data_IF_651336787914
#
_entry.id   IF_651336787914
#
_cell.length_a   1.000
_cell.length_b   1.000
_cell.length_c   1.000
_cell.angle_alpha   90.00
_cell.angle_beta   90.00
_cell.angle_gamma   90.00
#
_symmetry.space_group_name_H-M   'P 1'
#
loop_
_entity.id
_entity.type
_entity.pdbx_description
1 polymer ?
#
# COMPACT_ATOMS: atom_id res chain seq x y z
N UNK A 1 -4.88 -28.23 -17.60
CA UNK A 1 -6.33 -27.33 -18.32
C UNK A 1 -6.16 -27.08 -19.27
N UNK A 2 -6.95 -27.33 -20.34
CA UNK A 2 -7.00 -26.61 -21.69
C UNK A 2 -7.19 -25.63 -21.81
N UNK A 3 -5.97 -24.88 -22.43
CA UNK A 3 -6.01 -23.20 -22.59
C UNK A 3 -7.46 -22.69 -23.41
N UNK A 4 -7.96 -21.92 -22.43
CA UNK A 4 -9.25 -21.56 -23.28
C UNK A 4 -9.28 -20.25 -23.40
N UNK A 5 -9.30 -20.69 -25.12
CA UNK A 5 -8.61 -19.65 -26.07
C UNK A 5 -9.33 -18.05 -26.36
N UNK A 6 -10.87 -17.89 -25.80
CA UNK A 6 -11.70 -17.15 -25.57
C UNK A 6 -11.16 -16.28 -24.19
N UNK A 7 -11.12 -16.85 -23.31
CA UNK A 7 -9.97 -16.59 -22.30
C UNK A 7 -8.70 -15.40 -22.08
N UNK A 8 -8.21 -16.47 -23.82
CA UNK A 8 -6.58 -16.18 -23.68
C UNK A 8 -6.82 -15.27 -24.74
N UNK A 9 -8.10 -14.62 -25.74
CA UNK A 9 -7.96 -13.58 -26.50
C UNK A 9 -8.35 -12.08 -25.38
N UNK A 10 -9.34 -12.49 -24.36
CA UNK A 10 -8.87 -11.58 -23.43
C UNK A 10 -8.49 -10.62 -22.83
N UNK A 11 -7.39 -11.86 -22.04
CA UNK A 11 -6.21 -11.41 -21.61
C UNK A 11 -5.01 -10.98 -22.51
N UNK A 12 -4.85 -11.39 -24.26
CA UNK A 12 -4.36 -10.63 -25.42
C UNK A 12 -4.91 -9.36 -25.33
N UNK A 13 -6.08 -8.98 -25.15
CA UNK A 13 -6.68 -7.58 -25.44
C UNK A 13 -6.11 -6.75 -24.29
N UNK A 14 -6.10 -7.45 -22.87
CA UNK A 14 -5.82 -6.55 -21.49
C UNK A 14 -4.33 -6.41 -21.70
N UNK A 15 -3.54 -6.87 -22.82
CA UNK A 15 -2.48 -6.38 -22.64
C UNK A 15 -1.76 -5.52 -23.38
N UNK A 16 -2.53 -5.28 -25.11
CA UNK A 16 -2.72 -4.66 -25.96
C UNK A 16 -2.92 -3.40 -25.37
N UNK A 17 -4.30 -3.19 -24.42
CA UNK A 17 -4.22 -1.56 -24.19
C UNK A 17 -3.69 -1.38 -23.38
N UNK A 18 -3.08 -2.65 -21.89
CA UNK A 18 -2.49 -1.50 -21.21
C UNK A 18 -1.56 -0.73 -21.69
N UNK A 19 -1.28 0.92 -21.28
CA UNK A 19 -0.29 2.01 -21.22
C UNK A 19 0.52 2.18 -19.80
N UNK A 20 1.36 3.14 -20.34
CA UNK A 20 2.18 3.71 -18.97
C UNK A 20 1.31 4.82 -18.91
N UNK A 21 0.69 4.40 -17.11
CA UNK A 21 -0.12 5.62 -16.88
C UNK A 21 -1.22 4.97 -16.22
N UNK A 22 -1.45 3.72 -16.73
CA UNK A 22 -3.44 3.27 -16.33
C UNK A 22 -3.35 2.51 -15.21
N UNK A 23 -4.35 2.96 -14.27
CA UNK A 23 -5.17 1.88 -13.37
C UNK A 23 -5.71 1.32 -13.96
N UNK A 24 -5.00 -0.15 -13.49
CA UNK A 24 -4.47 -1.77 -14.28
C UNK A 24 -6.18 -2.11 -13.53
N UNK A 25 -6.68 -2.04 -12.62
CA UNK A 25 -7.62 -2.77 -12.07
C UNK A 25 -9.11 -1.52 -12.80
N UNK A 26 -8.78 -0.69 -13.00
CA UNK A 26 -9.90 0.56 -14.57
C UNK A 26 -9.69 -0.30 -16.08
N UNK A 27 -8.80 -0.65 -16.04
CA UNK A 27 -8.64 -1.07 -17.74
C UNK A 27 -9.19 -3.10 -17.73
N UNK A 28 -9.22 -3.80 -16.86
CA UNK A 28 -9.74 -4.79 -16.39
C UNK A 28 -11.50 -5.04 -16.14
N UNK A 29 -11.75 -3.97 -15.45
CA UNK A 29 -12.82 -3.70 -15.51
C UNK A 29 -13.91 -3.17 -16.53
N UNK A 30 -13.02 -2.31 -17.00
CA UNK A 30 -13.87 -1.67 -18.26
C UNK A 30 -13.99 -3.16 -19.56
N UNK A 31 -13.05 -4.15 -19.87
CA UNK A 31 -12.72 -5.11 -20.26
C UNK A 31 -13.61 -5.58 -20.16
N UNK A 32 -13.77 -6.01 -18.61
CA UNK A 32 -14.84 -6.92 -18.25
C UNK A 32 -16.14 -6.69 -18.37
N UNK A 33 -16.62 -5.69 -18.35
CA UNK A 33 -17.95 -4.93 -18.44
C UNK A 33 -18.08 -5.07 -20.28
N UNK A 34 -17.58 -5.06 -21.00
CA UNK A 34 -17.22 -4.58 -22.54
C UNK A 34 -17.28 -6.57 -22.80
N UNK A 35 -16.89 -6.74 -22.14
CA UNK A 35 -16.91 -8.64 -22.68
C UNK A 35 -18.14 -9.32 -21.94
N UNK A 36 -18.56 -8.42 -21.08
CA UNK A 36 -19.62 -9.12 -20.33
C UNK A 36 -19.49 -10.32 -19.35
N UNK A 37 -18.10 -10.49 -19.41
CA UNK A 37 -17.41 -11.80 -18.09
C UNK A 37 -18.50 -12.11 -16.68
N UNK A 38 -18.51 -13.07 -16.35
CA UNK A 38 -18.57 -13.98 -15.36
C UNK A 38 -17.56 -13.59 -14.55
N UNK A 39 -18.06 -14.17 -13.03
CA UNK A 39 -16.88 -13.75 -11.68
C UNK A 39 -15.57 -14.94 -11.86
N UNK A 40 -15.98 -15.62 -12.47
CA UNK A 40 -14.90 -17.06 -12.82
C UNK A 40 -13.85 -16.26 -13.80
N UNK A 41 -14.18 -16.17 -14.73
CA UNK A 41 -13.79 -15.59 -15.71
C UNK A 41 -12.85 -14.38 -15.43
N UNK A 42 -13.51 -13.35 -14.46
CA UNK A 42 -12.82 -12.24 -14.42
C UNK A 42 -11.42 -12.29 -13.66
N UNK A 43 -11.56 -13.63 -12.63
CA UNK A 43 -10.43 -14.00 -11.33
C UNK A 43 -9.28 -14.63 -12.57
N UNK A 44 -10.06 -16.24 -13.05
CA UNK A 44 -8.83 -16.20 -14.53
C UNK A 44 -7.98 -15.30 -15.20
N UNK A 45 -8.76 -14.42 -15.87
CA UNK A 45 -8.43 -12.98 -16.56
C UNK A 45 -7.28 -12.14 -15.49
N UNK A 46 -8.08 -11.86 -14.71
CA UNK A 46 -7.10 -10.75 -13.31
C UNK A 46 -5.82 -11.59 -12.67
N UNK A 47 -5.67 -12.86 -12.31
CA UNK A 47 -4.48 -13.58 -11.88
C UNK A 47 -3.69 -13.90 -12.82
N UNK A 48 -3.55 -14.26 -13.93
CA UNK A 48 -2.88 -13.85 -15.07
C UNK A 48 -2.21 -12.63 -15.78
N UNK A 49 -3.48 -11.56 -15.84
CA UNK A 49 -2.58 -10.18 -15.78
C UNK A 49 -1.87 -9.59 -15.10
N UNK A 50 -2.14 -9.96 -13.88
CA UNK A 50 -0.92 -9.23 -12.55
C UNK A 50 0.40 -10.76 -12.48
N UNK A 51 -0.10 -11.36 -12.64
CA UNK A 51 1.08 -12.33 -12.99
C UNK A 51 2.03 -11.97 -13.87
N UNK A 52 2.02 -11.11 -15.51
CA UNK A 52 2.18 -11.00 -16.44
C UNK A 52 3.07 -9.88 -15.53
N UNK A 53 2.55 -8.98 -15.11
CA UNK A 53 2.66 -7.50 -14.51
C UNK A 53 4.07 -7.39 -13.40
N UNK A 54 3.85 -9.25 -13.06
CA UNK A 54 5.39 -9.22 -12.22
C UNK A 54 6.76 -9.94 -12.46
N UNK A 55 6.29 -10.95 -13.93
CA UNK A 55 7.39 -11.15 -14.40
C UNK A 55 7.54 -10.33 -15.90
N UNK A 56 7.10 -9.66 -15.95
CA UNK A 56 6.89 -8.68 -17.63
C UNK A 56 8.25 -8.72 -18.57
N UNK A 57 9.39 -8.77 -18.00
CA UNK A 57 10.67 -8.77 -18.85
C UNK A 57 11.14 -10.70 -19.19
N UNK A 58 10.71 -11.36 -18.51
CA UNK A 58 10.35 -12.63 -18.70
C UNK A 58 9.31 -12.95 -20.12
N UNK A 59 7.92 -12.22 -19.77
CA UNK A 59 7.32 -12.94 -21.23
C UNK A 59 7.38 -11.81 -22.02
N UNK A 60 7.78 -10.27 -22.26
CA UNK A 60 8.16 -9.98 -22.73
C UNK A 60 9.59 -10.40 -24.00
N UNK A 61 10.01 -11.26 -23.49
CA UNK A 61 11.62 -11.75 -23.93
C UNK A 61 10.98 -12.93 -24.63
N UNK A 62 10.22 -13.72 -24.08
CA UNK A 62 9.53 -15.28 -24.85
C UNK A 62 8.33 -15.22 -25.78
N UNK A 63 8.19 -14.04 -25.78
CA UNK A 63 6.44 -13.73 -26.92
C UNK A 63 6.96 -12.58 -27.56
N UNK A 64 6.43 -13.37 -29.32
CA UNK A 64 6.84 -12.28 -29.54
C UNK A 64 5.58 -11.22 -30.19
N UNK A 65 4.33 -11.44 -29.98
CA UNK A 65 3.40 -10.39 -29.96
C UNK A 65 2.53 -11.45 -28.34
N UNK A 66 0.76 -10.35 -28.66
CA UNK A 66 0.37 -10.24 -27.51
C UNK A 66 -0.83 -11.89 -27.25
N UNK A 67 -0.86 -12.39 -28.39
CA UNK A 67 -1.27 -13.47 -28.13
C UNK A 67 -0.41 -14.56 -27.73
N UNK A 68 0.43 -14.50 -28.45
CA UNK A 68 1.83 -15.80 -27.84
C UNK A 68 1.83 -15.20 -26.61
N UNK A 69 2.44 -14.19 -25.86
CA UNK A 69 2.15 -13.63 -24.47
C UNK A 69 1.02 -14.29 -23.91
N UNK A 70 -0.20 -14.27 -24.01
CA UNK A 70 -1.22 -14.64 -23.57
C UNK A 70 -1.62 -15.89 -23.07
N UNK A 71 -1.01 -16.84 -24.18
CA UNK A 71 -0.41 -18.18 -24.29
C UNK A 71 0.27 -18.56 -22.94
N UNK A 72 1.64 -17.83 -23.48
CA UNK A 72 3.22 -18.13 -22.92
C UNK A 72 2.52 -18.24 -20.87
N UNK A 73 2.25 -17.05 -20.83
CA UNK A 73 1.35 -16.46 -19.32
C UNK A 73 0.64 -18.10 -18.95
N UNK A 74 -0.23 -18.20 -19.24
CA UNK A 74 -1.29 -19.55 -19.07
C UNK A 74 -0.77 -20.30 -18.87
N UNK A 75 0.44 -20.78 -19.74
CA UNK A 75 1.28 -22.08 -19.67
C UNK A 75 2.38 -22.38 -18.65
N UNK A 76 3.10 -21.32 -18.08
CA UNK A 76 3.61 -20.78 -16.89
C UNK A 76 2.91 -20.62 -15.68
N UNK A 77 1.47 -19.97 -15.27
CA UNK A 77 1.00 -19.92 -14.65
C UNK A 77 0.74 -21.42 -14.49
N UNK A 78 0.32 -22.21 -14.83
CA UNK A 78 -0.50 -23.37 -14.97
C UNK A 78 0.70 -24.52 -14.57
N UNK A 79 2.19 -23.91 -14.71
CA UNK A 79 3.32 -25.12 -14.65
C UNK A 79 3.12 -26.49 -15.68
N UNK A 80 2.50 -25.71 -16.85
CA UNK A 80 2.55 -26.97 -18.04
C UNK A 80 2.77 -26.30 -19.79
N UNK A 81 4.15 -25.79 -19.60
CA UNK A 81 4.70 -25.20 -20.75
C UNK A 81 4.86 -26.16 -22.04
N UNK A 82 4.76 -25.73 -23.04
CA UNK A 82 4.96 -26.41 -24.60
C UNK A 82 5.94 -26.47 -24.15
N UNK A 83 6.91 -27.50 -25.36
CA UNK A 83 8.65 -27.85 -26.13
C UNK A 83 8.94 -26.62 -26.50
N UNK A 84 7.89 -25.82 -27.07
CA UNK A 84 9.05 -24.58 -27.41
C UNK A 84 9.14 -23.58 -26.25
N UNK A 85 8.16 -23.49 -25.71
CA UNK A 85 8.56 -22.50 -24.42
C UNK A 85 9.40 -23.50 -23.48
N UNK A 86 9.78 -24.08 -23.25
CA UNK A 86 10.83 -24.97 -22.35
C UNK A 86 12.13 -24.61 -23.06
N UNK A 87 12.02 -24.49 -24.57
CA UNK A 87 13.58 -24.46 -25.16
C UNK A 87 13.84 -23.29 -24.81
N UNK A 88 13.01 -22.39 -25.44
CA UNK A 88 13.40 -20.78 -24.47
C UNK A 88 13.66 -20.31 -23.02
N UNK A 89 12.81 -21.14 -22.14
CA UNK A 89 13.41 -21.29 -20.92
C UNK A 89 14.50 -21.81 -20.17
N UNK A 90 15.46 -22.77 -21.13
CA UNK A 90 16.17 -23.76 -21.13
C UNK A 90 17.59 -22.94 -22.00
N UNK A 91 16.70 -22.45 -22.51
CA UNK A 91 18.43 -21.02 -23.30
C UNK A 91 18.29 -20.09 -22.35
N UNK A 92 17.43 -19.13 -21.38
CA UNK A 92 17.77 -18.13 -20.31
C UNK A 92 18.55 -19.10 -19.14
N UNK A 93 18.05 -20.05 -18.78
CA UNK A 93 18.97 -20.97 -17.78
C UNK A 93 20.39 -20.76 -18.27
N UNK A 94 20.50 -21.84 -19.42
CA UNK A 94 21.79 -21.88 -19.75
C UNK A 94 22.54 -20.37 -19.92
N UNK A 95 22.53 -19.34 -20.70
CA UNK A 95 22.94 -18.18 -20.15
C UNK A 95 22.70 -17.52 -18.95
N UNK A 96 22.26 -17.83 -18.11
CA UNK A 96 22.24 -17.00 -16.82
C UNK A 96 21.45 -16.00 -16.69
N UNK A 97 20.35 -15.79 -17.45
CA UNK A 97 19.58 -14.57 -17.49
C UNK A 97 18.52 -15.04 -17.18
N UNK A 98 17.58 -16.00 -16.96
CA UNK A 98 16.37 -16.57 -16.55
C UNK A 98 15.94 -15.58 -15.38
N UNK A 99 16.91 -15.50 -14.18
CA UNK A 99 16.17 -15.02 -12.86
C UNK A 99 16.31 -13.88 -12.88
N UNK A 100 17.16 -12.81 -13.61
CA UNK A 100 17.16 -11.85 -14.01
C UNK A 100 15.86 -11.33 -14.55
N UNK A 101 15.29 -12.28 -15.49
CA UNK A 101 13.94 -11.37 -15.98
C UNK A 101 12.87 -12.22 -15.61
N UNK A 102 13.11 -13.19 -15.09
CA UNK A 102 11.52 -13.98 -14.36
C UNK A 102 11.59 -13.88 -12.73
N UNK A 103 12.62 -13.62 -12.11
CA UNK A 103 12.85 -13.60 -9.94
C UNK A 103 12.79 -12.18 -9.99
N UNK A 104 13.65 -11.28 -11.18
CA UNK A 104 14.04 -10.18 -10.81
C UNK A 104 13.44 -9.49 -11.45
N UNK A 105 12.25 -9.26 -12.09
CA UNK A 105 11.72 -8.68 -13.27
C UNK A 105 11.30 -7.28 -12.84
N UNK A 106 11.61 -6.10 -12.38
CA UNK A 106 12.22 -5.00 -12.12
C UNK A 106 12.49 -3.97 -13.04
N UNK A 107 12.14 -3.05 -13.27
CA UNK A 107 12.94 -1.72 -13.64
C UNK A 107 14.12 -1.35 -12.87
N UNK A 108 15.35 -1.35 -13.59
CA UNK A 108 16.98 -1.26 -13.54
C UNK A 108 16.91 -0.56 -12.21
N UNK A 109 16.68 0.80 -11.49
CA UNK A 109 16.68 1.59 -10.69
C UNK A 109 15.50 0.86 -9.56
N UNK A 110 14.83 0.13 -9.92
CA UNK A 110 14.01 -0.61 -8.38
C UNK A 110 15.09 -1.57 -8.43
N UNK A 111 15.65 -2.59 -9.33
CA UNK A 111 16.35 -4.05 -9.00
C UNK A 111 17.50 -3.51 -8.10
N UNK A 112 18.31 -2.54 -8.85
CA UNK A 112 19.42 -1.85 -7.90
C UNK A 112 19.26 -1.52 -6.52
N UNK A 113 17.92 -0.82 -6.32
CA UNK A 113 17.96 -0.76 -5.03
C UNK A 113 17.18 -1.61 -4.01
N UNK A 114 16.65 -2.74 -4.34
CA UNK A 114 15.89 -3.39 -3.57
C UNK A 114 17.18 -4.66 -3.34
N UNK A 115 17.96 -4.87 -4.53
CA UNK A 115 19.31 -5.47 -3.70
C UNK A 115 20.16 -5.24 -3.12
N UNK A 116 20.37 -3.71 -2.98
CA UNK A 116 21.28 -2.72 -2.11
C UNK A 116 20.70 -2.98 -0.73
N UNK A 117 19.21 -2.82 -0.58
CA UNK A 117 18.63 -2.67 0.46
C UNK A 117 18.86 -4.10 1.23
N UNK A 118 17.87 -5.05 0.94
CA UNK A 118 17.40 -6.13 1.24
C UNK A 118 17.98 -7.41 0.76
N UNK A 119 19.04 -7.61 -0.41
CA UNK A 119 19.67 -8.43 -0.92
C UNK A 119 18.71 -9.06 -2.31
N UNK A 120 19.07 -10.33 -2.86
CA UNK A 120 18.86 -11.02 -3.80
C UNK A 120 17.34 -11.55 -3.61
N UNK A 121 17.32 -12.45 -2.12
CA UNK A 121 16.28 -12.86 -1.36
C UNK A 121 14.63 -12.35 -1.57
N UNK A 122 14.81 -11.21 -1.43
CA UNK A 122 13.72 -10.57 -1.17
C UNK A 122 12.92 -9.86 -2.51
N UNK A 123 13.47 -10.51 -3.69
CA UNK A 123 12.50 -10.35 -4.91
C UNK A 123 11.57 -11.20 -4.61
N UNK A 124 11.95 -12.44 -4.03
CA UNK A 124 10.84 -13.58 -3.82
C UNK A 124 9.55 -12.78 -3.25
N UNK A 125 9.71 -11.99 -2.41
CA UNK A 125 8.65 -11.41 -0.96
C UNK A 125 8.12 -10.24 -2.09
N UNK A 126 8.64 -9.51 -2.97
CA UNK A 126 7.77 -8.14 -4.07
C UNK A 126 7.33 -8.94 -5.04
N UNK A 127 7.74 -10.13 -5.27
CA UNK A 127 6.40 -11.00 -5.93
C UNK A 127 5.74 -11.56 -5.15
N UNK A 128 5.51 -11.90 -4.35
CA UNK A 128 4.28 -12.51 -3.70
C UNK A 128 3.08 -11.75 -4.04
N UNK A 129 1.99 -12.24 -4.07
CA UNK A 129 0.69 -11.91 -3.65
C UNK A 129 0.40 -11.15 -2.24
N UNK A 130 0.31 -9.63 -2.04
CA UNK A 130 0.01 -9.29 -0.76
C UNK A 130 -1.15 -10.23 -0.24
N UNK A 131 -1.60 -9.99 1.09
CA UNK A 131 -2.68 -11.04 1.84
C UNK A 131 -3.77 -9.96 1.93
N UNK A 132 -5.21 -10.38 1.86
CA UNK A 132 -6.16 -9.15 2.43
C UNK A 132 -6.16 -8.67 3.87
N UNK A 133 -5.93 -7.83 4.53
CA UNK A 133 -5.87 -7.73 5.49
C UNK A 133 -6.89 -6.86 6.14
N UNK A 134 -7.63 -6.71 7.42
CA UNK A 134 -8.84 -5.85 8.28
C UNK A 134 -8.69 -4.99 8.83
N UNK A 135 -8.78 -3.85 9.51
CA UNK A 135 -8.73 -3.01 10.23
C UNK A 135 -10.65 -2.88 11.28
N UNK A 136 -10.32 -3.16 12.04
CA UNK A 136 -11.31 -3.70 13.39
C UNK A 136 -11.91 -2.47 13.32
N UNK A 137 -12.99 -1.63 13.45
CA UNK A 137 -13.31 -0.91 14.05
C UNK A 137 -13.49 -0.94 15.40
N UNK A 138 -12.16 -0.01 16.42
CA UNK A 138 -12.05 -0.58 18.14
C UNK A 138 -13.24 0.68 18.60
N UNK A 139 -13.96 1.25 17.53
CA UNK A 139 -15.14 2.26 18.45
C UNK A 139 -16.16 1.32 18.91
N UNK A 140 -16.83 0.42 17.66
CA UNK A 140 -18.07 -0.15 17.66
C UNK A 140 -17.96 -1.83 18.12
N UNK A 141 -16.45 -2.31 17.61
CA UNK A 141 -16.28 -3.80 18.31
C UNK A 141 -14.95 -4.40 18.46
N UNK A 142 -14.78 -4.83 19.48
CA UNK A 142 -13.37 -5.77 19.70
C UNK A 142 -12.68 -6.33 18.29
N UNK A 143 -11.54 -6.94 18.34
CA UNK A 143 -10.89 -7.42 17.23
C UNK A 143 -11.44 -9.26 17.16
N UNK A 144 -11.43 -9.54 18.24
CA UNK A 144 -11.60 -10.94 18.56
C UNK A 144 -13.23 -11.02 18.23
N UNK A 145 -14.13 -10.45 18.75
CA UNK A 145 -15.65 -10.55 18.45
C UNK A 145 -15.68 -10.43 16.87
N UNK A 146 -14.98 -9.54 16.41
CA UNK A 146 -15.33 -9.35 14.92
C UNK A 146 -14.37 -10.34 14.31
N UNK A 147 -13.73 -11.18 14.79
CA UNK A 147 -13.03 -12.37 14.00
C UNK A 147 -13.62 -13.50 13.70
N UNK A 148 -14.69 -13.58 14.99
CA UNK A 148 -15.35 -14.91 15.12
C UNK A 148 -16.49 -14.74 14.21
N UNK A 149 -17.60 -13.53 14.38
CA UNK A 149 -18.27 -12.73 13.10
C UNK A 149 -18.17 -13.20 11.77
N UNK A 150 -16.89 -13.05 11.34
CA UNK A 150 -16.34 -13.44 10.20
C UNK A 150 -16.17 -14.43 9.83
N UNK A 151 -15.16 -15.57 10.52
CA UNK A 151 -15.58 -17.47 10.91
C UNK A 151 -16.88 -17.31 10.43
N UNK A 152 -17.96 -17.54 11.61
CA UNK A 152 -18.94 -17.53 11.25
C UNK A 152 -19.83 -17.72 10.15
N UNK A 153 -19.14 -16.05 9.50
CA UNK A 153 -19.82 -16.11 8.16
C UNK A 153 -19.09 -16.74 6.94
N UNK A 154 -18.16 -17.74 7.29
CA UNK A 154 -16.90 -18.19 6.46
C UNK A 154 -15.86 -17.75 5.43
N UNK A 155 -15.55 -16.70 5.88
CA UNK A 155 -14.01 -16.23 6.45
C UNK A 155 -13.18 -16.92 7.32
N UNK A 156 -12.41 -17.20 6.73
CA UNK A 156 -11.14 -17.82 7.46
C UNK A 156 -10.32 -17.07 7.80
N UNK A 157 -9.78 -16.47 9.17
CA UNK A 157 -9.04 -15.71 9.46
C UNK A 157 -8.28 -15.46 10.83
N UNK A 158 -6.70 -14.77 10.74
CA UNK A 158 -6.31 -14.98 11.84
C UNK A 158 -5.90 -13.01 12.00
N UNK A 159 -5.44 -13.26 13.75
CA UNK A 159 -5.41 -11.79 14.30
C UNK A 159 -3.89 -11.29 13.75
N UNK A 160 -3.39 -9.94 12.65
CA UNK A 160 -2.59 -9.49 12.88
C UNK A 160 -1.16 -9.34 13.82
N UNK A 161 -0.14 -9.70 13.48
CA UNK A 161 1.24 -10.37 14.88
C UNK A 161 1.05 -8.60 15.34
N UNK A 162 1.06 -7.45 14.82
CA UNK A 162 1.63 -5.61 15.81
C UNK A 162 0.17 -5.06 16.22
N UNK A 163 -0.54 -5.12 14.83
CA UNK A 163 -1.60 -4.44 14.92
C UNK A 163 -2.66 -4.54 15.89
N UNK A 164 -2.81 -3.89 17.04
CA UNK A 164 -4.13 -4.32 18.28
C UNK A 164 -5.84 -4.36 17.31
N UNK A 165 -6.06 -3.74 16.11
CA UNK A 165 -6.84 -3.85 15.18
C UNK A 165 -7.33 -4.57 13.90
N UNK A 166 -5.65 -5.18 13.53
CA UNK A 166 -5.34 -5.83 12.41
C UNK A 166 -6.21 -7.52 12.31
N UNK A 167 -7.01 -7.89 11.32
CA UNK A 167 -7.52 -9.03 10.84
C UNK A 167 -6.92 -9.16 9.53
N UNK A 168 -6.64 -10.67 9.60
CA UNK A 168 -5.58 -11.08 7.91
C UNK A 168 -6.82 -12.61 7.80
N UNK A 169 -7.00 -11.95 6.25
CA UNK A 169 -8.04 -12.80 6.07
C UNK A 169 -7.26 -13.73 5.15
N UNK A 170 -7.74 -15.00 4.96
CA UNK A 170 -7.46 -16.05 3.95
C UNK A 170 -7.94 -15.88 2.71
N UNK A 171 -7.22 -16.36 1.54
CA UNK A 171 -7.65 -16.14 0.32
C UNK A 171 -9.19 -16.95 0.50
N UNK A 172 -10.06 -16.16 -0.32
CA UNK A 172 -11.58 -16.59 -0.35
C UNK A 172 -11.93 -15.60 -2.04
N UNK A 173 -13.16 -16.53 -2.58
CA UNK A 173 -13.68 -15.97 -3.85
C UNK A 173 -15.15 -15.32 -3.29
N UNK A 174 -15.16 -14.94 -1.75
CA UNK A 174 -16.17 -14.23 -1.28
C UNK A 174 -15.99 -13.21 -1.03
N UNK A 175 -17.05 -11.90 -1.42
CA UNK A 175 -16.82 -10.46 -1.16
C UNK A 175 -17.63 -9.81 0.27
N UNK A 176 -16.30 -9.48 0.82
CA UNK A 176 -16.57 -8.55 2.11
C UNK A 176 -17.56 -7.19 2.21
N UNK A 177 -16.93 -6.55 1.18
CA UNK A 177 -17.44 -5.24 0.74
C UNK A 177 -19.17 -5.25 0.36
N UNK A 178 -19.80 -6.23 0.46
CA UNK A 178 -21.23 -6.20 0.41
C UNK A 178 -21.83 -7.37 1.05
N UNK A 179 -21.15 -7.87 2.77
CA UNK A 179 -21.51 -8.17 4.02
C UNK A 179 -22.15 -6.86 5.15
N UNK A 180 -23.30 -7.22 6.10
CA UNK A 180 -23.93 -6.56 6.84
C UNK A 180 -22.64 -5.74 7.52
N UNK A 181 -21.47 -6.85 8.30
CA UNK A 181 -20.52 -6.52 8.72
C UNK A 181 -19.66 -4.96 8.49
N UNK A 182 -19.62 -5.10 6.91
CA UNK A 182 -19.31 -3.80 6.56
C UNK A 182 -19.86 -2.46 6.28
N UNK A 183 -21.15 -3.06 6.63
CA UNK A 183 -22.18 -1.87 6.00
C UNK A 183 -22.22 -1.14 7.57
N UNK A 184 -22.28 -2.18 8.45
CA UNK A 184 -22.40 -1.62 9.84
C UNK A 184 -20.86 -0.89 10.55
N UNK A 185 -19.59 -1.10 9.61
CA UNK A 185 -18.55 -0.17 9.97
C UNK A 185 -17.87 -0.54 10.93
N UNK A 186 -18.14 -2.03 11.03
CA UNK A 186 -17.14 -3.00 12.04
C UNK A 186 -15.81 -3.17 11.79
N UNK A 187 -15.57 -3.04 10.05
CA UNK A 187 -13.83 -3.09 9.59
C UNK A 187 -13.57 -1.75 8.33
N UNK A 188 -12.43 -1.67 8.01
CA UNK A 188 -12.46 -1.25 6.99
C UNK A 188 -11.00 -2.13 6.39
N UNK A 189 -11.32 -2.17 5.07
CA UNK A 189 -9.86 -2.32 4.83
C UNK A 189 -8.55 -1.67 4.75
N UNK A 190 -7.55 -2.33 5.11
CA UNK A 190 -6.19 -1.71 5.69
C UNK A 190 -5.20 -2.71 5.93
N UNK A 191 -4.24 -2.44 5.08
CA UNK A 191 -2.93 -2.82 5.24
C UNK A 191 -2.46 -2.58 6.77
N UNK A 192 -1.69 -4.23 7.58
CA UNK A 192 -1.30 -3.47 9.06
C UNK A 192 -0.46 -2.80 9.30
N UNK A 193 0.40 -2.11 8.04
CA UNK A 193 1.12 -1.43 8.19
C UNK A 193 0.80 -0.23 8.26
N UNK A 194 -0.01 0.28 7.54
CA UNK A 194 -0.88 1.33 7.33
C UNK A 194 -1.61 1.74 8.76
N UNK A 195 -1.85 0.59 9.63
CA UNK A 195 -2.42 0.51 10.88
C UNK A 195 -1.64 1.39 11.76
N UNK A 196 -0.20 0.51 11.71
CA UNK A 196 0.78 0.53 12.17
C UNK A 196 1.41 2.22 12.55
N UNK A 197 1.11 2.65 11.34
CA UNK A 197 1.70 4.44 10.65
C UNK A 197 0.75 5.17 11.49
N UNK A 198 -0.50 4.85 11.69
CA UNK A 198 -1.67 5.61 12.40
C UNK A 198 -1.31 5.65 14.09
N UNK A 199 -0.58 4.83 14.56
CA UNK A 199 -0.26 4.37 15.84
C UNK A 199 0.97 5.57 16.50
N UNK A 200 1.65 6.02 15.25
CA UNK A 200 2.93 7.37 15.56
C UNK A 200 2.10 8.45 16.05
N UNK A 201 0.86 8.71 16.30
CA UNK A 201 0.27 9.90 16.68
C UNK A 201 0.35 9.71 18.12
N UNK A 202 0.55 10.88 19.21
CA UNK A 202 0.55 10.99 20.47
C UNK A 202 -0.85 10.93 21.20
N UNK A 203 -1.33 9.74 21.80
CA UNK A 203 -2.60 9.52 22.84
C UNK A 203 -3.16 10.21 23.28
N UNK A 204 -2.39 11.60 23.22
CA UNK A 204 -2.88 12.85 24.08
C UNK A 204 -3.52 14.00 23.09
N UNK A 205 -3.33 13.58 21.69
CA UNK A 205 -3.57 14.93 20.86
C UNK A 205 -5.05 14.50 20.85
N UNK A 206 -5.14 15.99 20.42
CA UNK A 206 -6.86 16.56 20.76
C UNK A 206 -7.32 17.51 19.45
N UNK A 207 -6.40 17.56 18.54
CA UNK A 207 -6.17 17.83 17.23
C UNK A 207 -5.50 17.27 16.30
N UNK A 208 -6.01 17.03 15.14
CA UNK A 208 -5.17 16.71 14.47
C UNK A 208 -5.46 16.85 13.05
N UNK A 209 -4.49 17.41 12.14
CA UNK A 209 -4.59 17.86 10.46
C UNK A 209 -3.97 16.57 9.74
N UNK A 210 -4.62 16.05 9.05
CA UNK A 210 -3.95 15.63 7.60
C UNK A 210 -4.05 15.78 6.50
N UNK A 211 -3.55 16.94 5.69
CA UNK A 211 -3.26 17.35 4.74
C UNK A 211 -3.03 16.74 3.40
N UNK A 212 -2.93 15.49 3.41
CA UNK A 212 -2.79 14.95 2.13
C UNK A 212 -3.51 13.37 2.33
N UNK A 213 -5.26 13.58 2.89
CA UNK A 213 -6.00 12.86 3.79
C UNK A 213 -6.18 11.84 2.73
N UNK A 214 -6.54 11.57 1.22
CA UNK A 214 -7.13 10.35 0.11
C UNK A 214 -8.69 10.31 0.25
N UNK A 215 -9.13 9.05 0.57
CA UNK A 215 -10.32 8.84 0.55
C UNK A 215 -10.15 8.74 2.32
N UNK A 216 -9.25 9.24 3.12
CA UNK A 216 -9.70 8.97 4.21
C UNK A 216 -9.16 7.66 5.58
N UNK A 217 -8.11 6.93 4.65
CA UNK A 217 -8.14 5.54 5.08
C UNK A 217 -7.37 5.66 6.87
N UNK A 218 -6.16 6.64 6.84
CA UNK A 218 -5.89 7.12 8.21
C UNK A 218 -6.36 7.88 8.82
N UNK A 219 -6.67 9.23 8.49
CA UNK A 219 -8.16 9.39 9.79
C UNK A 219 -8.76 8.64 10.32
N UNK A 220 -9.45 7.62 9.42
CA UNK A 220 -10.17 6.74 9.65
C UNK A 220 -9.49 5.80 10.98
N UNK A 221 -8.63 5.67 10.69
CA UNK A 221 -7.57 4.67 11.37
C UNK A 221 -6.89 5.19 12.91
N UNK A 222 -6.86 6.53 12.92
CA UNK A 222 -6.69 6.85 13.67
C UNK A 222 -8.08 7.30 14.75
N UNK A 223 -9.01 7.86 14.12
CA UNK A 223 -9.61 8.17 15.00
C UNK A 223 -10.64 6.88 15.33
N UNK A 224 -10.03 5.66 15.08
CA UNK A 224 -10.47 4.12 15.43
C UNK A 224 -9.81 4.08 16.97
N UNK A 225 -8.44 4.22 17.05
CA UNK A 225 -7.56 4.36 18.15
C UNK A 225 -7.59 5.12 19.43
N UNK A 226 -7.85 6.01 18.72
CA UNK A 226 -8.02 7.47 19.73
C UNK A 226 -9.01 7.83 19.88
N UNK A 227 -10.03 7.57 20.34
CA UNK A 227 -11.90 7.74 20.54
C UNK A 227 -11.85 9.51 20.52
N UNK A 228 -10.84 10.28 21.39
CA UNK A 228 -11.25 11.90 21.81
C UNK A 228 -10.02 12.75 20.86
N UNK A 229 -10.47 12.29 19.34
CA UNK A 229 -9.14 13.23 18.81
C UNK A 229 -10.26 13.90 17.54
N UNK A 230 -10.09 15.07 17.37
CA UNK A 230 -10.80 15.71 16.25
C UNK A 230 -9.64 16.02 15.12
N UNK A 231 -10.34 15.90 13.86
CA UNK A 231 -9.78 15.57 12.95
C UNK A 231 -10.06 16.38 11.62
N UNK A 232 -9.16 16.81 11.41
CA UNK A 232 -9.26 18.35 9.98
C UNK A 232 -8.55 16.79 8.76
N UNK A 233 -9.48 16.82 7.98
CA UNK A 233 -8.85 16.15 6.79
C UNK A 233 -9.22 17.01 5.73
N UNK A 234 -7.70 17.16 4.94
CA UNK A 234 -7.88 18.35 3.16
C UNK A 234 -7.27 17.26 2.52
N UNK A 235 -7.09 17.77 1.46
CA UNK A 235 -6.68 16.74 -0.19
C UNK A 235 -6.54 18.12 -1.01
N UNK A 236 -5.75 17.69 -1.95
CA UNK A 236 -6.03 18.94 -3.39
C UNK A 236 -7.22 18.40 -4.31
N UNK A 237 -7.62 16.90 -4.14
CA UNK A 237 -8.62 16.15 -4.71
C UNK A 237 -9.85 16.59 -3.93
N UNK A 238 -10.61 17.55 -3.71
CA UNK A 238 -11.35 18.24 -2.86
C UNK A 238 -12.59 17.16 -3.43
N UNK A 239 -13.23 16.40 -4.36
CA UNK A 239 -13.86 16.01 -4.22
C UNK A 239 -13.93 14.41 -3.87
N UNK A 240 -13.00 13.93 -3.01
CA UNK A 240 -12.69 13.02 -2.10
C UNK A 240 -13.39 13.22 -0.59
N UNK A 241 -13.66 14.80 -0.50
CA UNK A 241 -14.20 14.88 0.98
C UNK A 241 -15.48 14.18 0.94
N UNK A 242 -16.29 14.17 0.23
CA UNK A 242 -18.11 13.29 0.09
C UNK A 242 -17.28 11.84 0.62
N UNK A 243 -16.69 11.09 0.25
CA UNK A 243 -16.10 9.67 0.02
C UNK A 243 -15.75 9.51 1.84
N UNK A 244 -14.73 10.85 2.19
CA UNK A 244 -14.25 10.73 3.83
C UNK A 244 -15.48 10.96 4.67
N UNK A 245 -16.37 12.05 4.46
CA UNK A 245 -17.50 11.76 5.27
C UNK A 245 -18.43 11.00 5.26
N UNK A 246 -18.91 10.09 3.81
CA UNK A 246 -19.58 8.76 3.71
C UNK A 246 -18.73 7.84 4.43
N UNK A 247 -17.60 7.75 4.56
CA UNK A 247 -16.89 6.65 5.30
C UNK A 247 -16.93 6.74 6.73
N UNK A 248 -16.82 8.28 7.23
CA UNK A 248 -16.45 8.48 8.62
C UNK A 248 -18.10 8.10 9.18
N UNK A 249 -19.20 8.20 8.44
CA UNK A 249 -20.46 8.45 8.83
C UNK A 249 -20.74 6.82 9.22
N UNK A 250 -20.39 5.45 8.04
CA UNK A 250 -20.35 4.33 8.28
C UNK A 250 -19.73 3.77 9.62
N UNK A 251 -18.39 4.70 9.47
CA UNK A 251 -17.41 4.27 11.21
C UNK A 251 -18.20 4.55 12.47
N UNK A 252 -18.87 5.46 12.68
CA UNK A 252 -19.76 5.93 13.68
C UNK A 252 -18.74 7.25 13.95
N UNK A 253 -17.53 8.05 13.32
CA UNK A 253 -16.87 9.07 13.84
C UNK A 253 -17.08 10.20 12.79
N UNK A 254 -17.01 11.36 13.36
CA UNK A 254 -16.75 12.68 12.39
C UNK A 254 -15.27 12.88 12.40
N UNK A 255 -15.50 13.05 11.33
CA UNK A 255 -14.07 14.24 10.44
C UNK A 255 -14.89 15.19 9.88
N UNK A 256 -13.73 16.53 9.94
CA UNK A 256 -13.84 17.53 9.25
C UNK A 256 -13.14 17.45 7.78
N UNK A 257 -13.75 18.39 6.93
CA UNK A 257 -13.16 18.35 6.25
C UNK A 257 -13.00 19.84 5.43
N UNK A 258 -11.50 20.34 4.87
CA UNK A 258 -11.32 21.35 4.80
C UNK A 258 -10.32 21.99 3.92
N UNK A 259 -10.45 22.71 2.58
CA UNK A 259 -9.71 23.41 1.47
C UNK A 259 -8.51 23.83 2.31
N UNK A 260 -7.29 23.27 1.24
CA UNK A 260 -5.69 24.06 1.51
C UNK A 260 -5.95 25.81 2.34
N UNK A 261 -6.97 26.22 1.94
CA UNK A 261 -6.97 27.85 2.02
C UNK A 261 -7.65 27.99 4.10
N UNK A 262 -8.55 26.78 4.08
CA UNK A 262 -9.34 27.18 4.98
C UNK A 262 -9.08 26.37 6.27
N UNK A 263 -7.67 25.89 6.28
CA UNK A 263 -7.08 25.09 7.38
C UNK A 263 -6.55 25.91 8.53
N UNK A 264 -6.95 25.89 9.40
CA UNK A 264 -6.44 26.95 10.78
C UNK A 264 -5.33 26.80 10.57
N UNK A 265 -4.41 27.03 11.99
CA UNK A 265 -3.69 26.92 12.46
C UNK A 265 -3.25 25.91 14.00
N UNK A 266 -2.05 25.96 14.36
CA UNK A 266 -2.08 25.51 16.24
C UNK A 266 -2.64 24.25 16.25
N UNK A 267 -2.33 23.26 15.01
CA UNK A 267 -2.56 21.73 15.42
C UNK A 267 -1.39 20.89 16.24
N UNK A 268 -2.33 19.60 17.26
CA UNK A 268 -1.40 18.94 18.64
C UNK A 268 -0.59 18.43 17.02
N UNK A 269 -0.77 18.18 16.41
CA UNK A 269 0.07 17.13 15.42
C UNK A 269 -0.69 17.04 13.94
N UNK A 270 0.40 17.46 13.36
CA UNK A 270 0.27 17.06 11.75
C UNK A 270 0.65 15.95 11.10
N UNK A 271 -0.22 15.36 10.52
CA UNK A 271 -0.26 13.75 9.98
C UNK A 271 0.39 13.50 8.29
N UNK A 272 1.21 13.93 7.65
CA UNK A 272 1.56 13.79 6.24
C UNK A 272 1.35 12.71 6.05
N UNK A 273 0.64 11.95 5.22
CA UNK A 273 0.60 10.81 4.72
C UNK A 273 1.14 10.89 2.82
N UNK A 274 2.31 11.26 2.54
CA UNK A 274 2.52 11.52 1.35
C UNK A 274 2.70 11.24 0.40
N UNK A 275 2.48 11.90 -0.46
CA UNK A 275 2.43 11.51 -2.09
C UNK A 275 3.70 10.91 -2.05
N UNK A 276 3.89 9.43 -3.03
CA UNK A 276 5.08 8.86 -2.70
C UNK A 276 5.05 7.88 -4.27
N UNK A 277 6.27 7.10 -4.52
CA UNK A 277 6.52 5.86 -5.38
C UNK A 277 5.15 5.16 -5.28
N UNK A 278 5.00 4.55 -4.01
CA UNK A 278 4.21 3.10 -3.31
C UNK A 278 5.15 2.05 -3.80
N UNK A 279 6.08 2.11 -4.12
CA UNK A 279 7.27 1.07 -4.29
C UNK A 279 6.76 0.19 -2.78
N UNK A 280 6.75 0.64 -1.90
CA UNK A 280 6.36 -0.66 -0.86
C UNK A 280 4.95 -1.42 -0.64
N UNK A 281 4.24 -0.47 -1.86
CA UNK A 281 2.66 -1.66 -1.79
C UNK A 281 2.47 -2.11 -3.17
N UNK A 282 4.28 -2.37 -3.94
CA UNK A 282 3.80 -2.99 -5.37
C UNK A 282 3.61 -4.51 -5.52
N UNK A 283 3.22 -4.99 -4.36
CA UNK A 283 2.56 -6.48 -4.42
C UNK A 283 1.45 -6.84 -4.41
N UNK A 284 0.80 -5.51 -3.83
CA UNK A 284 -0.55 -5.41 -4.20
C UNK A 284 -1.42 -4.28 -5.70
N UNK A 285 -0.29 -3.62 -6.14
CA UNK A 285 -0.19 -3.27 -7.45
C UNK A 285 1.09 -3.41 -8.02
N UNK A 286 1.24 -4.88 -8.72
CA UNK A 286 2.42 -5.23 -9.51
C UNK A 286 2.75 -4.39 -10.49
N UNK A 287 2.01 -3.53 -11.47
CA UNK A 287 1.73 -2.50 -12.54
C UNK A 287 2.59 -1.08 -12.48
N UNK A 288 2.73 -0.80 -11.12
CA UNK A 288 3.20 0.26 -10.66
C UNK A 288 4.76 0.74 -10.40
N UNK A 289 5.53 -0.95 -10.32
CA UNK A 289 6.70 -0.54 -10.31
C UNK A 289 7.28 -0.10 -11.49
N UNK A 290 6.51 -0.52 -12.80
CA UNK A 290 7.14 -0.37 -14.10
C UNK A 290 6.72 1.44 -14.55
N UNK A 291 6.21 2.31 -14.26
CA UNK A 291 6.14 3.44 -13.54
C UNK A 291 7.20 4.73 -12.99
N UNK A 292 7.88 3.79 -12.08
CA UNK A 292 9.01 4.11 -11.34
C UNK A 292 9.74 4.60 -12.10
N UNK A 293 10.22 5.71 -12.31
CA UNK A 293 11.61 6.29 -12.97
C UNK A 293 12.32 6.97 -12.67
N UNK A 294 13.42 7.92 -12.29
CA UNK A 294 13.92 8.81 -12.09
C UNK A 294 13.30 10.02 -12.46
N UNK A 295 12.56 10.34 -12.83
CA UNK A 295 11.78 11.87 -13.31
C UNK A 295 10.51 11.79 -12.37
N UNK A 296 9.88 10.85 -12.22
CA UNK A 296 8.55 10.53 -10.73
C UNK A 296 9.21 10.77 -10.14
N UNK A 297 10.31 9.93 -9.64
CA UNK A 297 11.10 10.02 -8.25
C UNK A 297 11.44 11.73 -7.60
N UNK A 298 12.15 12.50 -8.94
CA UNK A 298 12.20 13.95 -8.45
C UNK A 298 11.24 14.68 -8.22
N UNK A 299 10.37 14.39 -9.04
CA UNK A 299 8.81 14.97 -8.95
C UNK A 299 8.20 15.15 -7.79
N UNK A 300 8.63 13.85 -7.43
CA UNK A 300 7.90 13.25 -5.98
C UNK A 300 8.57 13.69 -4.56
N UNK A 301 9.60 14.02 -4.97
CA UNK A 301 11.01 14.43 -3.98
C UNK A 301 10.52 16.10 -4.23
N UNK A 302 10.65 16.77 -4.38
CA UNK A 302 9.96 18.41 -4.32
C UNK A 302 8.88 18.41 -3.69
N UNK A 303 8.01 17.67 -4.18
CA UNK A 303 6.34 17.80 -3.54
C UNK A 303 6.37 17.54 -2.14
N UNK A 304 7.15 16.21 -1.80
CA UNK A 304 7.16 15.87 -0.58
C UNK A 304 8.15 17.16 0.41
N UNK A 305 9.29 17.68 -0.02
CA UNK A 305 9.95 18.84 0.42
C UNK A 305 8.96 19.57 0.42
N UNK A 306 8.24 20.34 -0.45
CA UNK A 306 7.19 21.12 -0.60
C UNK A 306 6.27 20.90 0.43
N UNK A 307 5.33 19.98 0.56
CA UNK A 307 4.48 19.63 1.65
C UNK A 307 4.71 19.60 3.15
N UNK A 308 5.73 19.00 3.29
CA UNK A 308 6.32 19.30 4.87
C UNK A 308 6.97 20.31 5.26
N UNK A 309 7.62 21.22 4.36
CA UNK A 309 8.01 22.55 4.94
C UNK A 309 6.33 23.50 4.71
N UNK A 310 5.44 23.82 4.26
CA UNK A 310 4.06 24.30 4.02
C UNK A 310 3.69 23.79 5.43
N UNK A 311 3.06 22.38 5.71
CA UNK A 311 2.60 22.12 6.95
C UNK A 311 2.86 22.08 8.06
N UNK A 312 4.05 21.78 7.98
CA UNK A 312 5.10 21.97 9.28
C UNK A 312 5.06 23.48 10.17
N UNK A 313 4.30 24.51 9.33
CA UNK A 313 3.76 25.33 9.63
C UNK A 313 2.28 25.78 10.44
N UNK A 314 1.76 24.65 10.35
CA UNK A 314 0.55 24.55 11.23
C UNK A 314 0.75 23.47 12.19
N UNK A 315 1.82 23.08 12.91
CA UNK A 315 2.00 22.71 14.17
C UNK A 315 1.99 23.76 14.93
N UNK A 316 1.51 23.49 16.01
CA UNK A 316 1.61 24.33 16.97
C UNK A 316 3.72 23.85 17.70
N UNK A 317 3.55 24.78 18.78
CA UNK A 317 4.47 24.63 19.84
C UNK A 317 4.64 23.84 20.63
N UNK A 318 5.40 23.04 20.90
CA UNK A 318 5.15 21.43 21.98
C UNK A 318 4.36 20.49 20.51
N UNK A 319 3.82 20.86 19.81
CA UNK A 319 2.84 19.83 19.02
C UNK A 319 3.88 19.26 18.12
N UNK A 320 3.66 18.26 17.01
CA UNK A 320 3.96 17.18 16.74
C UNK A 320 3.62 17.42 14.85
N UNK A 321 5.13 16.95 13.75
CA UNK A 321 4.68 16.36 12.61
C UNK A 321 5.01 15.12 12.57
N UNK A 322 4.21 14.01 11.96
CA UNK A 322 4.19 13.18 11.76
C UNK A 322 4.51 12.75 9.73
N UNK A 323 5.33 12.39 9.46
CA UNK A 323 5.55 12.21 8.02
C UNK A 323 5.71 10.68 7.84
N UNK A 324 4.78 10.17 6.88
CA UNK A 324 4.97 8.99 6.43
C UNK A 324 4.83 8.33 4.72
N UNK A 325 5.11 7.34 4.32
CA UNK A 325 5.35 7.23 3.07
C UNK A 325 5.08 5.23 3.26
N UNK A 326 4.20 5.21 2.16
CA UNK A 326 4.63 3.61 1.57
C UNK A 326 5.97 3.28 0.58
N UNK A 327 6.37 3.84 0.91
CA UNK A 327 7.66 3.44 -0.28
C UNK A 327 9.06 3.38 0.90
N UNK A 328 9.74 2.04 -0.12
CA UNK A 328 11.10 1.94 1.15
C UNK A 328 12.39 2.31 0.21
N UNK A 329 12.01 4.00 -0.35
CA UNK A 329 12.98 4.52 -1.38
C UNK A 329 14.02 5.56 -0.11
N UNK A 330 15.07 5.45 -0.07
CA UNK A 330 15.87 6.77 1.00
C UNK A 330 15.30 8.05 0.66
N UNK A 331 15.27 7.94 -0.69
CA UNK A 331 14.88 9.39 -1.24
C UNK A 331 13.69 9.98 -0.64
N UNK A 332 12.65 9.05 -0.97
CA UNK A 332 11.23 9.84 -0.47
C UNK A 332 11.24 9.51 0.90
N UNK A 333 12.27 8.83 1.83
CA UNK A 333 12.07 9.08 3.12
C UNK A 333 13.30 9.68 4.32
N UNK A 334 14.15 8.69 4.65
CA UNK A 334 15.48 9.90 5.19
C UNK A 334 15.58 10.77 4.89
N UNK A 335 16.40 10.84 3.82
CA UNK A 335 16.59 11.94 3.26
C UNK A 335 15.60 13.47 3.23
N UNK A 336 14.22 12.95 2.92
CA UNK A 336 13.23 14.18 3.00
C UNK A 336 13.40 14.60 4.14
N UNK A 337 13.41 13.86 5.44
CA UNK A 337 13.60 13.89 7.23
C UNK A 337 14.29 14.73 7.43
N UNK A 338 15.87 14.48 6.57
CA UNK A 338 16.98 15.11 7.02
C UNK A 338 17.21 16.09 6.01
N UNK A 339 16.80 16.68 5.20
CA UNK A 339 16.62 18.08 4.47
C UNK A 339 16.31 18.83 5.62
N UNK A 340 14.69 18.35 6.04
CA UNK A 340 13.32 19.13 6.29
C UNK A 340 14.48 19.94 7.98
N UNK A 341 14.97 18.47 8.41
CA UNK A 341 15.91 18.74 9.78
C UNK A 341 16.73 20.16 9.96
N UNK A 342 17.57 19.77 8.01
CA UNK A 342 18.77 20.89 8.28
C UNK A 342 18.07 22.69 8.42
N UNK A 343 17.38 22.50 7.68
CA UNK A 343 16.43 23.78 7.29
C UNK A 343 15.37 24.22 8.33
N UNK A 344 15.26 23.39 9.64
CA UNK A 344 13.96 23.71 10.67
C UNK A 344 14.47 23.29 11.40
N UNK A 345 15.83 23.96 12.41
CA UNK A 345 16.25 23.91 13.87
C UNK A 345 15.35 24.18 14.66
N UNK A 346 14.03 24.28 14.71
CA UNK A 346 12.95 24.41 15.67
C UNK A 346 12.50 23.29 15.66
N UNK A 347 13.19 22.05 14.72
CA UNK A 347 11.96 20.63 14.54
C UNK A 347 13.24 19.64 15.63
N UNK A 348 13.02 18.42 16.29
CA UNK A 348 13.74 17.77 16.40
C UNK A 348 12.95 16.18 16.17
N UNK A 349 13.60 15.41 16.16
CA UNK A 349 13.18 13.54 15.67
C UNK A 349 13.03 13.48 17.35
N UNK A 350 11.88 12.45 17.39
CA UNK A 350 11.44 11.38 18.55
C UNK A 350 11.53 10.11 18.02
N UNK A 351 12.19 8.99 18.55
CA UNK A 351 12.29 8.01 18.12
C UNK A 351 11.03 7.16 17.75
N UNK A 352 10.88 6.45 16.69
CA UNK A 352 9.62 5.96 16.38
C UNK A 352 9.03 4.69 17.30
N UNK A 353 10.13 4.04 17.69
CA UNK A 353 9.88 3.08 18.79
C UNK A 353 9.19 3.10 20.61
N UNK A 354 9.91 4.44 20.39
CA UNK A 354 9.20 4.89 21.96
C UNK A 354 7.83 5.24 22.08
N UNK A 355 7.48 5.77 20.89
CA UNK A 355 6.01 6.31 20.13
C UNK A 355 4.64 5.04 20.50
N UNK A 356 6.23 3.76 19.60
CA UNK A 356 4.95 2.64 18.97
C UNK A 356 4.98 1.64 20.70
N UNK A 357 5.96 1.69 21.37
CA UNK A 357 5.86 1.12 22.60
C UNK A 357 4.84 1.78 23.76
N UNK A 358 4.33 3.01 23.37
CA UNK A 358 3.81 3.80 24.57
C UNK A 358 1.96 3.63 23.91
N UNK A 359 2.21 3.24 22.72
CA UNK A 359 0.83 2.58 21.92
C UNK A 359 0.64 1.58 21.99
N UNK A 360 1.29 0.73 21.71
CA UNK A 360 1.15 -0.49 21.75
C UNK A 360 1.30 -1.70 23.22
N UNK A 361 2.07 -1.13 24.10
CA UNK A 361 2.23 -1.54 25.43
C UNK A 361 3.25 -2.81 25.49
N UNK A 362 3.94 -2.62 24.14
CA UNK A 362 4.85 -4.42 24.10
C UNK A 362 6.12 -3.45 23.07
N UNK A 363 7.09 -3.83 23.74
CA UNK A 363 8.12 -3.52 23.05
C UNK A 363 8.66 -5.16 22.02
N UNK A 364 8.42 -6.26 22.63
CA UNK A 364 8.35 -7.40 21.91
C UNK A 364 7.49 -7.09 19.91
N UNK A 365 8.91 -7.51 19.30
CA UNK A 365 8.40 -7.48 17.82
C UNK A 365 8.35 -5.81 17.46
N UNK A 366 8.91 -5.07 18.04
CA UNK A 366 9.43 -3.80 17.16
C UNK A 366 10.47 -3.52 16.53
N UNK A 367 11.28 -4.06 17.19
CA UNK A 367 12.53 -4.61 16.45
C UNK A 367 12.69 -4.89 14.64
N UNK A 368 11.70 -5.26 14.40
CA UNK A 368 11.04 -6.08 12.97
C UNK A 368 10.39 -4.52 12.23
N UNK A 369 10.52 -3.36 13.31
CA UNK A 369 9.26 -3.20 12.13
C UNK A 369 10.37 -0.92 12.66
N UNK A 370 10.71 -1.23 13.59
CA UNK A 370 11.87 0.15 13.68
C UNK A 370 13.25 0.18 13.24
N UNK A 371 14.13 1.15 13.22
CA UNK A 371 15.29 1.26 12.61
C UNK A 371 15.42 2.61 13.40
N UNK A 372 16.14 2.61 14.57
CA UNK A 372 16.12 2.95 16.22
C UNK A 372 14.85 4.82 15.60
N UNK A 373 14.97 5.74 15.33
CA UNK A 373 14.57 6.56 15.05
C UNK A 373 13.19 6.64 14.51
N UNK A 374 13.30 5.41 13.47
CA UNK A 374 11.67 5.80 12.12
C UNK A 374 11.15 4.15 12.43
N UNK A 375 10.09 4.42 12.21
CA UNK A 375 9.01 2.98 12.13
C UNK A 375 9.48 3.01 10.29
N UNK A 376 10.08 1.60 10.10
CA UNK A 376 10.67 1.32 8.63
C UNK A 376 10.40 -0.17 8.77
N UNK A 377 9.39 -0.40 8.38
CA UNK A 377 8.80 -1.84 7.94
C UNK A 377 9.73 -2.59 6.76
N UNK A 378 9.75 -3.58 7.11
CA UNK A 378 10.85 -4.61 6.06
C UNK A 378 10.42 -5.33 5.40
N UNK A 379 10.90 -6.49 4.21
CA UNK A 379 9.88 -7.39 3.72
C UNK A 379 10.38 -8.63 4.37
N UNK A 380 9.59 -9.54 4.51
CA UNK A 380 9.68 -10.96 4.84
C UNK A 380 8.65 -11.26 5.88
N UNK A 381 7.45 -10.40 5.71
CA UNK A 381 6.63 -10.52 6.31
C UNK A 381 4.97 -10.66 5.57
N UNK A 382 3.66 -10.69 6.15
CA UNK A 382 2.77 -10.30 5.73
C UNK A 382 2.32 -8.94 5.06
N UNK A 383 3.16 -8.27 6.05
CA UNK A 383 2.63 -6.67 5.55
C UNK A 383 3.41 -5.67 4.45
N UNK A 384 2.51 -4.83 4.11
CA UNK A 384 3.31 -3.94 3.09
C UNK A 384 4.92 -2.81 3.68
N UNK A 385 5.19 -2.92 2.48
CA UNK A 385 6.27 -1.91 3.39
C UNK A 385 6.14 -0.18 3.92
N UNK A 386 6.55 0.30 4.56
CA UNK A 386 6.26 1.52 5.23
C UNK A 386 6.78 2.46 6.21
N UNK A 387 7.36 3.86 5.63
CA UNK A 387 8.32 4.50 6.69
C UNK A 387 7.52 5.68 7.51
N UNK A 388 7.99 6.30 8.49
CA UNK A 388 7.30 6.72 9.63
C UNK A 388 8.24 7.67 10.17
N UNK A 389 8.31 8.77 10.56
CA UNK A 389 9.33 9.71 10.96
C UNK A 389 7.77 10.52 12.02
N UNK A 390 8.84 10.55 12.91
CA UNK A 390 7.89 11.34 14.09
C UNK A 390 9.02 13.00 14.83
N UNK A 391 8.52 13.75 14.48
CA UNK A 391 9.09 15.08 14.63
C UNK A 391 8.56 15.86 15.65
N UNK A 392 8.84 17.21 17.20
CA UNK A 392 8.29 18.04 17.61
C UNK A 392 8.68 19.41 17.40
N UNK A 393 7.87 19.93 17.12
CA UNK A 393 8.49 21.49 17.48
C UNK A 393 8.86 22.09 18.29
N UNK A 394 10.01 22.83 18.71
CA UNK A 394 10.66 22.99 19.85
C UNK A 394 9.86 24.81 20.02
N UNK A 395 10.32 25.32 19.09
CA UNK A 395 10.27 26.90 19.31
C UNK A 395 8.94 27.62 17.92
#
# INVERSE_FOLDING_TARGET
MRFNQFLGNILSTALERQSDGDKYDILLNDIFKEKRLGKRDRIWVSDRFFFYLRHKLFFDEVSENSEICAKNIAMVFEDEPDEILKRKIEILQKNGTYDKLFNESFPELLSNEIRTLYGKNAFEWFNSKAKTVLRTNLRKIARDELSEMLKNEGFANSPAPLSPAGIILEPTNKSLKNSELFEKGFFEFQDESSQLASLLVNKNCKNLLEPCAGGGGKSLSIASFFKNIEITASDSRTYLFKEIKERAARAGTKIQTAGFQDISDNFDTVFIDSPCSGSGVIRRNPGDRWKIDEKMLSDLNNLQKELIQKFSEKVRIGGELIYVTCSFLKCENEEIIKDFLNKNKNFSLIPAKERLIENLGSEELLSEITDGDFLKIQPGHERDLMFGAVLVRRR
#
